data_IF_267055419806
#
_entry.id   IF_267055419806
#
_cell.length_a   1.000
_cell.length_b   1.000
_cell.length_c   1.000
_cell.angle_alpha   90.00
_cell.angle_beta   90.00
_cell.angle_gamma   90.00
#
_symmetry.space_group_name_H-M   'P 1'
#
loop_
_entity.id
_entity.type
_entity.pdbx_description
1 polymer ?
#
# COMPACT_ATOMS: atom_id res chain seq x y z
N UNK A 1 17.67 0.39 -6.50
CA UNK A 1 19.47 0.69 -5.73
C UNK A 1 20.12 -0.90 -5.64
N UNK A 2 21.47 -0.96 -5.85
CA UNK A 2 21.90 -2.16 -5.18
C UNK A 2 21.89 -2.70 -3.65
N UNK A 3 22.63 -3.69 -3.66
CA UNK A 3 22.52 -4.28 -2.12
C UNK A 3 23.13 -3.64 -1.59
N UNK A 4 24.00 -2.29 -1.48
CA UNK A 4 24.79 -1.77 -0.68
C UNK A 4 24.44 -0.42 -0.53
N UNK A 5 22.94 -0.25 -0.95
CA UNK A 5 22.00 0.98 -1.02
C UNK A 5 22.93 1.96 -2.17
N UNK A 6 23.76 1.67 -2.85
CA UNK A 6 24.40 2.78 -3.95
C UNK A 6 23.21 2.58 -5.04
N UNK A 7 23.11 3.70 -5.44
CA UNK A 7 22.33 4.04 -6.80
C UNK A 7 23.01 2.94 -7.82
N UNK A 8 21.60 1.74 -8.71
CA UNK A 8 22.06 0.51 -9.31
C UNK A 8 22.84 1.15 -10.84
N UNK A 9 23.80 0.97 -11.69
CA UNK A 9 24.98 1.01 -12.24
C UNK A 9 23.82 1.58 -14.03
N UNK A 10 22.64 1.00 -13.82
CA UNK A 10 21.28 1.21 -14.94
C UNK A 10 20.23 2.41 -14.28
N UNK A 11 20.17 3.01 -13.30
CA UNK A 11 19.45 3.59 -13.01
C UNK A 11 19.47 4.88 -13.16
N UNK A 12 18.42 5.13 -13.91
CA UNK A 12 18.10 6.88 -14.08
C UNK A 12 18.16 7.41 -12.56
N UNK A 13 17.94 8.81 -12.90
CA UNK A 13 17.76 10.13 -11.76
C UNK A 13 18.32 11.19 -11.61
N UNK A 14 17.20 11.63 -10.86
CA UNK A 14 16.65 12.92 -11.13
C UNK A 14 16.13 13.19 -9.31
N UNK A 15 15.51 14.81 -9.36
CA UNK A 15 15.07 15.11 -8.92
C UNK A 15 13.34 15.06 -8.36
N UNK A 16 13.06 14.28 -9.40
CA UNK A 16 11.12 13.43 -9.22
C UNK A 16 11.44 12.23 -9.39
N UNK A 17 12.53 11.48 -8.94
CA UNK A 17 12.90 10.76 -8.15
C UNK A 17 12.05 10.19 -6.45
N UNK A 18 11.03 10.13 -6.39
CA UNK A 18 10.25 10.01 -5.27
C UNK A 18 10.72 8.72 -4.19
N UNK A 19 10.68 7.71 -4.64
CA UNK A 19 11.17 6.43 -4.06
C UNK A 19 12.20 5.43 -4.85
N UNK A 20 12.69 5.16 -3.88
CA UNK A 20 13.94 4.00 -4.22
C UNK A 20 13.80 2.36 -3.64
N UNK A 21 13.96 1.15 -4.45
CA UNK A 21 13.83 0.16 -3.90
C UNK A 21 15.20 -0.89 -4.46
N UNK A 22 15.22 -1.99 -3.53
CA UNK A 22 16.16 -3.16 -4.29
C UNK A 22 15.70 -3.55 -5.96
N UNK A 23 16.52 -3.39 -6.74
CA UNK A 23 16.24 -3.70 -8.22
C UNK A 23 17.37 -4.61 -8.55
N UNK A 24 18.28 -5.19 -7.69
CA UNK A 24 19.93 -5.28 -8.01
C UNK A 24 20.66 -4.76 -8.88
N UNK A 25 21.76 -5.29 -9.01
CA UNK A 25 22.62 -4.43 -9.61
C UNK A 25 23.96 -5.81 -10.06
N UNK A 26 23.96 -6.33 -11.20
CA UNK A 26 24.50 -7.18 -11.64
C UNK A 26 25.81 -6.83 -11.68
N UNK A 27 26.28 -5.58 -12.78
CA UNK A 27 27.38 -5.19 -13.17
C UNK A 27 28.15 -4.73 -12.20
N UNK A 28 27.75 -4.34 -10.82
CA UNK A 28 28.19 -3.74 -9.79
C UNK A 28 29.73 -4.97 -9.38
N UNK A 29 31.08 -4.20 -9.49
CA UNK A 29 32.00 -4.90 -9.59
C UNK A 29 32.52 -4.25 -7.24
N UNK A 30 32.62 -4.87 -6.74
CA UNK A 30 32.95 -4.80 -5.13
C UNK A 30 32.41 -5.07 -3.93
N UNK A 31 30.90 -6.04 -4.25
CA UNK A 31 30.25 -6.48 -3.44
C UNK A 31 30.62 -7.78 -2.94
N UNK A 32 31.27 -7.77 -1.30
CA UNK A 32 31.79 -9.27 -1.14
C UNK A 32 30.79 -10.03 -1.30
N UNK A 33 31.25 -11.16 -1.70
CA UNK A 33 30.46 -12.24 -2.56
C UNK A 33 29.72 -12.42 -3.19
N UNK A 34 29.87 -11.30 -4.36
CA UNK A 34 29.35 -11.32 -5.15
C UNK A 34 30.35 -12.10 -6.46
N UNK A 35 29.85 -13.06 -7.16
CA UNK A 35 30.23 -13.92 -8.48
C UNK A 35 29.45 -12.86 -9.27
N UNK A 36 30.30 -12.76 -10.76
CA UNK A 36 29.67 -12.40 -11.92
C UNK A 36 28.06 -13.10 -12.16
N UNK A 37 27.88 -14.14 -11.55
CA UNK A 37 26.77 -14.20 -11.73
C UNK A 37 25.58 -14.57 -11.10
N UNK A 38 25.83 -13.96 -9.87
CA UNK A 38 24.41 -13.57 -8.73
C UNK A 38 24.29 -12.59 -8.07
N UNK A 39 25.58 -11.96 -8.46
CA UNK A 39 26.77 -10.59 -7.30
C UNK A 39 25.01 -9.43 -7.80
N UNK A 40 24.32 -9.61 -6.37
CA UNK A 40 23.48 -8.41 -6.09
C UNK A 40 22.08 -8.48 -6.75
N UNK A 41 22.09 -9.25 -7.45
CA UNK A 41 20.58 -9.56 -8.06
C UNK A 41 19.00 -9.67 -7.38
N UNK A 42 18.11 -9.29 -8.01
CA UNK A 42 17.03 -9.84 -7.62
C UNK A 42 16.30 -11.55 -8.05
N UNK A 43 16.72 -12.44 -6.57
CA UNK A 43 16.16 -13.84 -6.87
C UNK A 43 14.99 -13.67 -6.66
N UNK A 44 14.04 -14.68 -7.65
CA UNK A 44 12.35 -14.27 -7.61
C UNK A 44 12.00 -15.66 -8.70
N UNK A 45 10.45 -15.87 -8.23
CA UNK A 45 9.91 -16.78 -9.44
C UNK A 45 9.53 -16.65 -10.56
N UNK A 46 10.08 -17.46 -11.56
CA UNK A 46 10.07 -17.33 -12.87
C UNK A 46 9.64 -18.76 -13.81
N UNK A 47 8.99 -18.06 -15.19
CA UNK A 47 8.64 -19.28 -15.88
C UNK A 47 9.35 -19.41 -16.85
N UNK A 48 10.88 -20.35 -17.37
CA UNK A 48 11.16 -20.27 -18.42
C UNK A 48 10.86 -21.26 -19.16
N UNK A 49 10.44 -22.03 -20.27
CA UNK A 49 10.05 -22.94 -21.21
C UNK A 49 8.37 -23.30 -20.98
N UNK A 50 7.71 -22.35 -20.39
CA UNK A 50 6.96 -23.20 -19.65
C UNK A 50 6.39 -23.88 -18.22
N UNK A 51 7.43 -23.80 -17.82
CA UNK A 51 8.18 -24.35 -16.56
C UNK A 51 8.59 -23.26 -15.41
N UNK A 52 7.60 -23.58 -13.96
CA UNK A 52 8.01 -22.59 -13.35
C UNK A 52 9.38 -23.35 -12.64
N UNK A 53 10.25 -21.82 -12.26
CA UNK A 53 11.80 -22.19 -11.65
C UNK A 53 11.75 -20.61 -10.99
N UNK A 54 12.88 -20.71 -10.83
CA UNK A 54 13.62 -19.04 -10.09
C UNK A 54 14.96 -18.93 -11.00
N UNK A 55 15.25 -17.35 -10.84
CA UNK A 55 16.13 -17.12 -11.18
C UNK A 55 16.56 -15.51 -10.87
N UNK A 56 17.66 -14.71 -11.00
CA UNK A 56 18.52 -13.73 -10.80
C UNK A 56 18.15 -12.86 -12.18
N UNK A 57 17.06 -11.91 -11.96
CA UNK A 57 17.44 -10.58 -12.51
C UNK A 57 17.42 -8.88 -11.73
N UNK A 58 17.64 -8.23 -12.78
CA UNK A 58 17.90 -6.72 -12.46
C UNK A 58 17.06 -5.78 -13.40
N UNK A 59 16.54 -4.30 -12.73
CA UNK A 59 16.41 -3.61 -13.16
C UNK A 59 15.24 -2.81 -12.27
N UNK A 60 14.98 -1.53 -12.74
CA UNK A 60 13.81 -0.81 -11.99
C UNK A 60 12.41 -1.89 -12.15
N UNK A 61 12.22 -2.27 -12.93
CA UNK A 61 11.46 -3.41 -13.31
C UNK A 61 10.82 -4.66 -11.71
N UNK A 62 12.38 -4.29 -11.53
CA UNK A 62 12.26 -5.40 -10.26
C UNK A 62 11.99 -4.61 -8.72
N UNK A 63 12.37 -3.73 -9.07
CA UNK A 63 12.49 -2.37 -7.32
C UNK A 63 10.95 -1.91 -7.63
N UNK A 64 10.17 -1.39 -8.79
CA UNK A 64 8.64 -0.99 -8.60
C UNK A 64 7.54 -2.41 -7.76
N UNK A 65 8.12 -3.65 -8.28
CA UNK A 65 7.13 -4.46 -7.02
C UNK A 65 7.44 -4.85 -5.66
N UNK A 66 8.56 -4.51 -5.24
CA UNK A 66 8.85 -3.94 -4.02
C UNK A 66 8.67 -3.50 -3.22
N UNK A 67 8.50 -1.86 -4.08
CA UNK A 67 7.24 -0.79 -3.89
C UNK A 67 5.34 -1.16 -3.64
N UNK A 68 5.51 -2.05 -4.93
CA UNK A 68 3.75 -2.12 -4.63
C UNK A 68 3.38 -3.42 -3.29
N UNK A 69 4.67 -3.90 -2.99
CA UNK A 69 4.41 -5.10 -2.20
C UNK A 69 4.56 -4.57 -0.41
N UNK A 70 5.87 -3.58 -0.41
CA UNK A 70 5.75 -2.49 0.48
C UNK A 70 4.05 -1.89 1.04
N UNK A 71 3.51 -1.37 0.03
CA UNK A 71 2.11 -0.94 -0.39
C UNK A 71 1.03 -1.84 0.32
N UNK A 72 1.29 -3.51 0.04
CA UNK A 72 0.36 -3.92 -0.06
C UNK A 72 0.01 -4.41 1.07
N UNK A 73 1.37 -4.80 1.70
CA UNK A 73 1.81 -4.84 3.30
C UNK A 73 1.30 -4.29 4.15
N UNK A 74 1.23 -3.02 4.01
CA UNK A 74 0.94 -1.87 4.41
C UNK A 74 -0.82 -1.52 4.76
N UNK A 75 -0.93 -1.09 3.83
CA UNK A 75 -2.26 -1.54 3.61
C UNK A 75 -3.20 -2.95 4.05
N UNK A 76 -2.98 -3.78 4.31
CA UNK A 76 -3.02 -5.40 5.08
C UNK A 76 -3.42 -4.73 6.44
N UNK A 77 -1.93 -4.38 6.57
CA UNK A 77 -1.60 -4.09 7.73
C UNK A 77 -2.76 -2.94 8.71
N UNK A 78 -3.32 -1.71 7.93
CA UNK A 78 -3.88 -0.91 8.04
C UNK A 78 -5.35 -1.40 8.50
N UNK A 79 -5.83 -2.48 7.79
CA UNK A 79 -6.77 -3.14 7.95
C UNK A 79 -7.32 -4.07 9.26
N UNK A 80 -5.75 -5.02 9.38
CA UNK A 80 -5.95 -5.61 10.93
C UNK A 80 -5.78 -4.62 12.30
N UNK A 81 -5.10 -3.43 12.19
CA UNK A 81 -4.96 -2.49 12.86
C UNK A 81 -6.19 -1.45 12.97
N UNK A 82 -7.30 -1.92 12.45
CA UNK A 82 -8.44 -1.22 11.76
C UNK A 82 -8.43 0.02 11.75
N UNK A 83 -7.14 0.37 10.78
CA UNK A 83 -6.70 2.26 10.38
C UNK A 83 -7.13 2.51 9.19
N UNK A 84 -7.71 3.10 8.86
CA UNK A 84 -8.13 4.14 7.57
C UNK A 84 -7.64 5.01 6.57
N UNK A 85 -7.16 5.37 6.22
CA UNK A 85 -6.13 6.26 5.68
C UNK A 85 -6.80 6.33 3.88
N UNK A 86 -6.93 7.97 3.52
CA UNK A 86 -6.95 8.16 2.10
C UNK A 86 -5.69 7.99 1.56
N UNK A 87 -6.02 7.61 0.26
CA UNK A 87 -4.92 7.06 -0.85
C UNK A 87 -3.72 8.85 -0.13
N UNK A 88 -3.97 9.55 -0.75
CA UNK A 88 -2.85 10.76 -0.35
C UNK A 88 -2.48 10.70 1.05
N UNK A 89 -2.85 10.51 1.77
CA UNK A 89 -2.47 10.25 3.37
C UNK A 89 -1.62 8.74 3.57
N UNK A 90 -1.81 7.85 3.05
CA UNK A 90 -1.54 7.05 2.74
C UNK A 90 0.36 6.73 1.98
N UNK A 91 -0.15 7.19 0.73
CA UNK A 91 1.48 7.92 0.04
C UNK A 91 2.36 8.72 0.89
N UNK A 92 1.89 9.42 1.42
CA UNK A 92 3.01 10.52 2.30
C UNK A 92 3.67 9.42 3.27
N UNK A 93 2.50 8.78 4.01
CA UNK A 93 3.13 7.65 5.28
C UNK A 93 4.32 7.13 4.43
N UNK A 94 3.80 6.19 3.30
CA UNK A 94 5.51 5.63 3.02
C UNK A 94 6.22 6.42 2.45
N UNK A 95 6.30 7.65 2.08
CA UNK A 95 7.27 8.65 1.81
C UNK A 95 7.87 9.42 3.05
N UNK A 96 7.00 9.44 4.17
CA UNK A 96 7.75 9.83 5.47
C UNK A 96 8.50 8.76 5.61
N UNK A 97 7.92 7.70 6.28
CA UNK A 97 8.62 6.38 6.73
C UNK A 97 9.92 6.02 5.49
N UNK A 98 10.01 6.25 4.86
CA UNK A 98 11.41 5.56 3.76
C UNK A 98 12.06 6.24 4.11
N UNK A 99 13.63 5.49 3.83
CA UNK A 99 14.61 6.12 4.90
C UNK A 99 15.36 6.59 3.88
N UNK A 100 16.23 7.84 4.32
CA UNK A 100 17.27 8.29 3.67
C UNK A 100 18.66 7.47 3.52
N UNK A 101 19.13 7.56 1.92
CA UNK A 101 20.06 6.54 1.57
C UNK A 101 21.32 7.40 0.95
N UNK A 102 21.52 8.79 0.87
CA UNK A 102 22.25 10.00 0.32
C UNK A 102 23.76 9.27 1.29
N UNK A 103 23.52 9.30 2.23
CA UNK A 103 24.65 9.00 3.31
C UNK A 103 25.50 7.24 2.69
N UNK A 104 25.28 6.54 2.10
CA UNK A 104 25.82 5.60 1.16
C UNK A 104 26.44 6.10 -0.31
N UNK A 105 26.19 7.07 -0.66
CA UNK A 105 26.89 7.93 -1.67
C UNK A 105 28.34 8.56 -1.67
N UNK A 106 29.07 8.10 -1.20
CA UNK A 106 30.05 8.70 -0.92
C UNK A 106 31.19 7.73 -1.88
N UNK A 107 32.39 8.20 -2.48
CA UNK A 107 33.69 7.60 -3.12
C UNK A 107 33.01 7.29 -4.71
N UNK A 108 33.86 6.47 -5.05
CA UNK A 108 33.53 5.45 -6.67
C UNK A 108 33.03 4.61 -6.87
N UNK A 109 31.87 4.19 -7.47
CA UNK A 109 31.26 2.96 -7.70
C UNK A 109 32.59 2.45 -9.28
N UNK A 110 32.61 1.32 -8.45
CA UNK A 110 32.92 0.51 -10.11
C UNK A 110 32.06 -0.68 -10.79
N UNK A 111 31.66 -0.72 -11.71
CA UNK A 111 30.68 -1.28 -12.70
C UNK A 111 31.61 -1.58 -13.66
N UNK A 112 31.42 -2.79 -14.27
CA UNK A 112 31.51 -3.52 -15.65
C UNK A 112 30.49 -2.98 -17.10
N UNK A 113 30.14 -2.69 -18.15
CA UNK A 113 29.53 -2.47 -19.06
C UNK A 113 28.84 -3.79 -19.39
N UNK A 114 27.83 -3.99 -19.65
CA UNK A 114 27.18 -4.80 -20.64
C UNK A 114 27.57 -6.64 -20.12
N UNK A 115 27.40 -6.75 -18.81
CA UNK A 115 28.34 -8.09 -18.15
C UNK A 115 29.44 -8.52 -19.05
N UNK A 116 30.53 -7.91 -19.72
CA UNK A 116 31.81 -7.79 -19.97
C UNK A 116 32.40 -8.80 -19.11
N UNK A 117 33.08 -9.56 -19.80
CA UNK A 117 34.31 -10.71 -18.90
C UNK A 117 35.06 -9.49 -17.77
N UNK A 118 35.19 -10.41 -16.72
CA UNK A 118 36.63 -10.18 -15.62
C UNK A 118 37.74 -9.93 -16.80
N UNK A 119 38.64 -8.55 -16.42
CA UNK A 119 39.62 -8.28 -17.45
C UNK A 119 38.88 -6.72 -18.44
N UNK A 120 37.93 -6.53 -18.74
CA UNK A 120 37.28 -5.25 -19.40
C UNK A 120 37.26 -4.11 -18.33
N UNK A 121 37.52 -2.88 -18.99
CA UNK A 121 38.00 -1.78 -18.05
C UNK A 121 36.47 -1.39 -17.38
N UNK A 122 36.75 -1.14 -16.47
CA UNK A 122 35.71 -1.48 -15.21
C UNK A 122 35.34 -0.01 -15.81
N UNK A 123 34.46 0.86 -15.58
CA UNK A 123 33.82 2.26 -15.36
C UNK A 123 33.88 2.65 -13.93
N UNK A 124 34.55 3.80 -13.56
CA UNK A 124 33.95 4.51 -12.38
C UNK A 124 33.29 5.49 -12.66
N UNK A 125 32.24 5.54 -11.52
CA UNK A 125 31.31 6.69 -11.25
C UNK A 125 31.21 7.25 -10.00
N UNK A 126 31.18 8.71 -9.30
CA UNK A 126 31.36 9.48 -8.56
C UNK A 126 29.79 8.93 -7.80
N UNK A 127 29.93 8.75 -6.82
CA UNK A 127 28.43 8.45 -6.59
C UNK A 127 28.15 9.86 -5.83
N UNK A 128 28.71 10.72 -5.38
CA UNK A 128 28.37 12.33 -4.61
C UNK A 128 27.34 12.73 -6.12
N UNK A 129 27.26 12.60 -7.01
CA UNK A 129 26.32 13.03 -7.78
C UNK A 129 24.89 12.73 -7.67
N UNK A 130 24.69 11.77 -7.34
CA UNK A 130 23.34 10.85 -7.08
C UNK A 130 22.65 11.38 -5.76
N UNK A 131 23.31 11.94 -4.45
CA UNK A 131 22.56 12.69 -3.31
C UNK A 131 21.60 13.67 -3.94
N UNK A 132 20.62 13.61 -3.18
CA UNK A 132 19.29 13.85 -3.57
C UNK A 132 18.18 13.91 -4.93
N UNK A 133 18.71 12.94 -5.38
CA UNK A 133 18.34 12.40 -6.78
C UNK A 133 18.07 11.02 -6.94
N UNK A 134 17.87 10.55 -5.67
CA UNK A 134 18.02 9.02 -6.03
C UNK A 134 16.08 8.20 -5.15
N UNK A 135 15.55 9.76 -4.37
CA UNK A 135 14.22 9.59 -3.83
C UNK A 135 14.79 8.70 -2.41
N UNK A 136 14.17 8.57 -1.54
CA UNK A 136 14.13 7.48 -0.28
C UNK A 136 13.99 6.06 -0.49
N UNK A 137 14.54 5.46 -0.06
CA UNK A 137 14.61 3.99 0.06
C UNK A 137 13.10 3.28 0.71
N UNK A 138 12.24 2.75 0.53
CA UNK A 138 10.88 2.29 1.09
C UNK A 138 11.45 1.14 1.89
N UNK A 139 10.34 1.42 2.94
CA UNK A 139 10.74 0.76 4.26
C UNK A 139 9.40 0.28 5.18
N UNK A 140 9.47 -1.11 4.78
CA UNK A 140 8.27 -1.83 5.33
C UNK A 140 7.86 -1.64 7.19
N UNK A 141 9.35 -2.23 7.32
CA UNK A 141 8.89 -1.77 9.01
C UNK A 141 8.93 -0.57 9.80
N UNK A 142 9.52 0.71 8.97
CA UNK A 142 9.30 2.18 9.70
C UNK A 142 7.29 2.18 9.06
N UNK A 143 7.00 2.25 7.68
CA UNK A 143 5.93 2.00 7.05
C UNK A 143 4.65 1.39 8.43
N UNK A 144 4.84 0.24 8.64
CA UNK A 144 4.03 -0.65 10.06
C UNK A 144 3.86 -0.14 10.95
N UNK A 145 5.11 0.78 11.49
CA UNK A 145 5.59 0.79 12.77
C UNK A 145 4.19 2.16 12.91
N UNK A 146 4.22 3.12 11.43
CA UNK A 146 3.75 4.43 11.62
C UNK A 146 2.04 4.31 11.71
N UNK A 147 1.71 2.81 11.10
CA UNK A 147 0.46 2.70 10.68
C UNK A 147 -0.23 2.82 12.33
N UNK A 148 0.17 1.53 13.00
CA UNK A 148 -0.10 1.80 14.57
C UNK A 148 -0.03 3.44 14.97
N UNK A 149 0.42 4.23 14.61
CA UNK A 149 0.19 5.68 15.63
C UNK A 149 -0.35 6.57 14.89
N UNK A 150 -0.60 6.31 13.38
CA UNK A 150 -1.41 7.12 12.42
C UNK A 150 -2.85 6.65 11.87
N UNK A 151 -3.21 7.34 11.23
CA UNK A 151 -4.50 7.23 10.25
C UNK A 151 -5.60 7.57 11.55
N UNK A 152 -7.08 7.19 10.78
CA UNK A 152 -8.34 7.30 11.77
C UNK A 152 -8.72 5.94 11.81
N UNK A 153 -9.55 6.04 12.69
CA UNK A 153 -10.16 4.42 13.01
C UNK A 153 -11.14 4.69 12.12
N UNK A 154 -11.19 2.84 11.58
CA UNK A 154 -12.09 2.34 10.49
C UNK A 154 -13.29 3.03 11.17
N UNK A 155 -13.38 3.89 9.87
CA UNK A 155 -15.37 4.38 10.31
C UNK A 155 -16.23 3.68 8.93
N UNK A 156 -17.23 2.87 9.46
CA UNK A 156 -18.04 2.25 8.36
C UNK A 156 -18.29 3.56 7.36
N UNK A 157 -19.41 3.29 6.46
CA UNK A 157 -19.17 4.19 4.98
C UNK A 157 -21.01 4.86 5.43
N UNK A 158 -20.79 6.37 5.32
CA UNK A 158 -22.29 6.79 5.59
C UNK A 158 -23.11 6.19 4.78
N UNK A 159 -24.72 5.78 4.80
CA UNK A 159 -25.73 4.83 4.78
C UNK A 159 -26.54 6.00 4.37
N UNK A 160 -27.05 6.24 3.41
CA UNK A 160 -28.37 6.59 2.51
C UNK A 160 -29.15 5.53 2.20
N UNK A 161 -30.59 5.67 2.66
CA UNK A 161 -31.43 4.78 3.08
C UNK A 161 -33.13 5.80 2.29
N UNK A 162 -33.95 5.35 1.50
CA UNK A 162 -34.98 6.18 1.41
C UNK A 162 -36.05 5.27 2.61
N UNK A 163 -37.21 6.42 3.23
CA UNK A 163 -38.36 6.33 4.48
C UNK A 163 -38.81 4.81 3.42
N UNK A 164 -39.23 4.24 4.15
CA UNK A 164 -39.30 2.79 3.61
C UNK A 164 -38.45 1.89 3.02
N UNK A 165 -37.57 1.93 2.56
CA UNK A 165 -36.85 0.90 2.01
C UNK A 165 -35.35 0.20 2.90
N UNK A 166 -34.34 -0.47 2.66
CA UNK A 166 -33.51 -0.94 3.05
C UNK A 166 -32.34 -1.40 2.76
N UNK A 167 -31.01 -1.15 3.09
CA UNK A 167 -29.97 -1.03 2.69
C UNK A 167 -29.10 -2.60 3.28
N UNK A 168 -28.33 -3.54 3.34
CA UNK A 168 -27.82 -4.51 3.57
C UNK A 168 -26.30 -4.16 3.49
N UNK A 169 -25.62 -4.45 4.34
CA UNK A 169 -24.33 -4.45 3.92
C UNK A 169 -23.45 -5.11 4.75
N UNK A 170 -22.45 -5.65 4.12
CA UNK A 170 -21.86 -6.66 4.44
C UNK A 170 -20.41 -5.89 5.62
N UNK A 171 -20.31 -6.22 6.96
CA UNK A 171 -19.80 -5.48 8.10
C UNK A 171 -18.55 -6.79 7.70
N UNK A 172 -18.56 -7.56 7.78
CA UNK A 172 -16.82 -8.39 7.26
C UNK A 172 -15.83 -7.81 6.26
N UNK A 173 -16.62 -6.92 5.36
CA UNK A 173 -15.54 -6.29 4.60
C UNK A 173 -14.90 -5.24 5.36
N UNK A 174 -15.31 -4.73 6.17
CA UNK A 174 -15.00 -3.91 7.06
C UNK A 174 -14.29 -4.15 7.93
N UNK A 175 -13.94 -5.39 8.31
CA UNK A 175 -13.56 -5.67 10.02
C UNK A 175 -13.08 -7.18 9.11
N UNK A 176 -11.69 -7.70 9.05
CA UNK A 176 -10.48 -8.06 8.96
C UNK A 176 -10.68 -8.80 10.10
N UNK A 177 -10.67 -10.41 10.44
CA UNK A 177 -10.42 -10.67 11.86
C UNK A 177 -9.99 -12.29 11.08
N UNK A 178 -9.34 -12.94 11.70
CA UNK A 178 -9.30 -14.72 11.47
C UNK A 178 -9.90 -15.27 12.42
N UNK A 179 -11.12 -15.13 12.87
CA UNK A 179 -11.29 -15.22 13.93
C UNK A 179 -13.19 -14.77 13.43
N UNK A 180 -14.02 -15.25 13.69
CA UNK A 180 -15.98 -15.21 13.73
C UNK A 180 -16.13 -13.83 15.03
N UNK A 181 -16.13 -12.85 14.24
CA UNK A 181 -16.51 -11.65 15.09
C UNK A 181 -17.87 -11.33 15.10
N UNK A 182 -18.06 -10.81 16.23
CA UNK A 182 -19.39 -10.92 16.80
C UNK A 182 -20.33 -9.34 16.59
N UNK A 183 -21.40 -8.99 16.04
CA UNK A 183 -21.51 -7.54 15.52
C UNK A 183 -22.74 -7.25 16.63
N UNK A 184 -22.68 -6.15 16.88
CA UNK A 184 -24.03 -5.44 17.44
C UNK A 184 -24.55 -4.10 16.83
N UNK A 185 -25.56 -3.52 16.89
CA UNK A 185 -25.47 -1.99 16.49
C UNK A 185 -26.88 -1.57 17.57
N UNK A 186 -26.46 -0.49 17.73
CA UNK A 186 -27.64 0.56 18.49
C UNK A 186 -27.90 1.74 17.69
N UNK A 187 -28.91 2.09 17.30
CA UNK A 187 -29.37 3.55 16.54
C UNK A 187 -30.00 4.71 17.56
N UNK A 188 -29.20 5.65 17.31
CA UNK A 188 -29.28 6.61 18.44
C UNK A 188 -30.81 6.83 18.18
N UNK A 189 -31.68 7.13 17.00
CA UNK A 189 -32.81 7.41 16.74
C UNK A 189 -33.54 6.48 15.91
N UNK A 190 -34.23 5.99 16.26
CA UNK A 190 -35.03 4.61 16.01
C UNK A 190 -36.19 5.40 15.16
N UNK A 191 -36.76 6.63 15.15
CA UNK A 191 -37.19 7.30 14.20
C UNK A 191 -37.20 7.75 13.15
N UNK A 192 -35.81 7.48 12.93
CA UNK A 192 -35.44 7.83 11.92
C UNK A 192 -35.11 7.03 10.66
N UNK A 193 -33.98 6.13 11.68
CA UNK A 193 -33.53 4.25 10.84
C UNK A 193 -33.82 3.56 12.14
N UNK A 194 -34.06 2.30 11.59
CA UNK A 194 -33.76 0.90 12.28
C UNK A 194 -32.77 -0.04 11.75
N UNK A 195 -32.14 -0.78 12.51
CA UNK A 195 -31.45 -1.46 12.15
C UNK A 195 -31.03 -2.83 12.89
N UNK A 196 -30.31 -3.42 12.23
CA UNK A 196 -30.24 -5.27 12.71
C UNK A 196 -28.93 -6.01 12.00
N UNK A 197 -28.54 -7.06 12.74
CA UNK A 197 -27.11 -7.48 12.43
C UNK A 197 -27.80 -8.89 12.67
N UNK A 198 -27.36 -9.37 11.25
CA UNK A 198 -27.34 -11.13 11.17
C UNK A 198 -26.21 -11.57 10.53
N UNK A 199 -25.64 -12.50 11.29
CA UNK A 199 -24.18 -12.63 10.93
C UNK A 199 -23.00 -11.62 10.46
N UNK A 200 -22.63 -11.27 9.82
CA UNK A 200 -21.85 -10.38 9.17
C UNK A 200 -22.61 -9.24 8.40
N UNK A 201 -23.93 -9.48 8.17
CA UNK A 201 -24.73 -8.60 7.36
C UNK A 201 -25.92 -7.55 8.57
N UNK A 202 -25.25 -6.36 8.29
CA UNK A 202 -26.39 -5.41 8.85
C UNK A 202 -26.98 -4.69 7.69
N UNK A 203 -28.40 -4.80 8.03
CA UNK A 203 -29.34 -4.24 7.27
C UNK A 203 -30.19 -3.16 8.02
N UNK A 204 -30.40 -2.09 7.20
CA UNK A 204 -30.22 -0.96 7.63
C UNK A 204 -31.60 -0.50 6.52
N UNK A 205 -32.75 -0.13 7.62
CA UNK A 205 -34.35 0.19 6.92
C UNK A 205 -34.09 1.82 7.10
N UNK A 206 -34.82 2.59 6.20
CA UNK A 206 -35.46 4.03 6.97
C UNK A 206 -37.02 4.19 7.18
N UNK A 207 -36.80 5.05 7.97
CA UNK A 207 -38.39 4.99 8.60
C UNK A 207 -38.78 6.14 8.01
N UNK A 208 -38.01 7.46 8.52
CA UNK A 208 -38.39 8.77 7.76
C UNK A 208 -37.06 10.01 7.95
N UNK A 209 -37.20 10.95 6.81
CA UNK A 209 -36.52 11.76 6.32
C UNK A 209 -35.46 12.20 7.76
N UNK A 210 -34.45 12.45 7.90
CA UNK A 210 -33.81 12.86 8.73
C UNK A 210 -32.05 12.40 8.61
N UNK A 211 -31.81 12.73 9.89
CA UNK A 211 -30.14 12.65 10.33
C UNK A 211 -30.32 11.40 11.42
N UNK A 212 -29.37 10.33 11.68
CA UNK A 212 -29.07 9.49 12.68
C UNK A 212 -27.94 8.77 12.86
N UNK A 213 -27.33 8.38 13.39
CA UNK A 213 -25.97 7.66 14.34
C UNK A 213 -26.40 6.26 14.96
N UNK A 214 -25.12 5.13 13.91
CA UNK A 214 -25.82 4.16 13.80
C UNK A 214 -24.34 3.43 14.27
N UNK A 215 -24.63 2.64 16.20
CA UNK A 215 -22.87 2.47 16.88
C UNK A 215 -23.16 1.08 16.28
N UNK A 216 -21.45 0.59 15.81
CA UNK A 216 -21.77 -0.96 15.31
C UNK A 216 -20.38 -0.91 16.60
N UNK A 217 -20.67 -2.09 17.46
CA UNK A 217 -20.02 -2.72 18.11
C UNK A 217 -19.58 -4.07 17.67
N UNK A 218 -18.06 -4.50 17.62
CA UNK A 218 -17.58 -5.24 17.07
C UNK A 218 -16.52 -6.22 18.39
N UNK A 219 -16.76 -7.36 18.79
CA UNK A 219 -16.22 -7.74 20.05
C UNK A 219 -15.85 -6.94 21.29
N UNK A 220 -16.76 -6.21 21.62
CA UNK A 220 -16.80 -5.08 22.57
C UNK A 220 -15.87 -3.58 22.25
N UNK A 221 -16.01 -3.49 20.91
CA UNK A 221 -15.42 -2.09 20.53
C UNK A 221 -16.65 -1.14 19.58
N UNK A 222 -16.16 -0.22 19.75
CA UNK A 222 -17.67 0.85 19.39
C UNK A 222 -16.74 1.26 17.55
N UNK A 223 -17.65 1.24 17.28
CA UNK A 223 -17.49 2.24 15.03
C UNK A 223 -18.51 2.70 15.23
N UNK A 224 -18.44 4.15 14.69
CA UNK A 224 -19.21 5.02 14.58
C UNK A 224 -19.78 5.13 13.01
N UNK A 225 -20.94 4.60 12.88
CA UNK A 225 -21.51 4.88 11.51
C UNK A 225 -22.61 6.28 11.78
N UNK A 226 -22.56 7.21 10.16
CA UNK A 226 -23.46 8.09 10.05
C UNK A 226 -24.69 7.80 9.12
N UNK A 227 -25.56 8.08 9.27
CA UNK A 227 -26.96 7.51 8.19
C UNK A 227 -27.51 9.28 7.79
N UNK A 228 -27.59 9.40 6.63
CA UNK A 228 -28.47 10.76 6.15
C UNK A 228 -29.62 10.05 5.25
N UNK A 229 -30.61 10.25 4.99
CA UNK A 229 -31.88 10.25 4.37
C UNK A 229 -31.63 10.99 2.83
N UNK A 230 -32.32 10.40 1.77
CA UNK A 230 -32.35 11.43 0.83
C UNK A 230 -31.26 11.35 -0.80
N UNK A 231 -30.47 10.90 -0.76
CA UNK A 231 -29.65 10.57 -1.41
C UNK A 231 -29.02 9.22 -2.15
N UNK A 232 -29.15 9.11 -2.90
CA UNK A 232 -28.89 7.52 -3.99
C UNK A 232 -27.23 7.81 -3.86
N UNK A 233 -26.65 6.90 -2.83
CA UNK A 233 -24.95 6.43 -3.24
C UNK A 233 -24.78 5.59 -3.72
N UNK A 234 -23.85 5.57 -4.93
CA UNK A 234 -23.58 4.02 -5.63
C UNK A 234 -22.64 3.75 -5.34
N UNK A 235 -22.52 2.31 -4.59
CA UNK A 235 -21.73 2.15 -3.96
C UNK A 235 -20.45 1.32 -4.92
N UNK A 236 -19.20 1.43 -5.22
CA UNK A 236 -18.51 1.06 -5.83
C UNK A 236 -18.06 -0.32 -5.05
N UNK A 237 -17.85 -1.07 -6.07
CA UNK A 237 -17.44 -2.53 -5.44
C UNK A 237 -15.83 -2.37 -5.12
N UNK A 238 -14.87 -2.01 -5.33
CA UNK A 238 -13.56 -1.73 -5.62
C UNK A 238 -13.62 -0.08 -5.03
N UNK A 239 -12.90 -0.07 -3.88
CA UNK A 239 -11.93 1.24 -3.40
C UNK A 239 -11.06 1.50 -4.18
N UNK A 240 -11.13 3.03 -4.97
CA UNK A 240 -10.07 3.33 -5.38
C UNK A 240 -10.58 3.78 -6.95
N UNK A 241 -11.43 3.69 -7.35
CA UNK A 241 -12.07 3.99 -8.78
C UNK A 241 -13.03 4.86 -8.42
N UNK A 242 -12.54 6.47 -9.05
CA UNK A 242 -13.68 7.35 -9.12
C UNK A 242 -14.39 7.26 -10.67
N UNK A 243 -15.84 7.16 -9.83
CA UNK A 243 -16.48 6.68 -11.45
C UNK A 243 -17.43 7.90 -11.70
N UNK A 244 -17.07 8.50 -12.85
CA UNK A 244 -17.86 9.62 -13.23
C UNK A 244 -18.98 9.17 -13.83
N UNK A 245 -20.02 9.94 -12.93
CA UNK A 245 -21.88 9.29 -13.95
C UNK A 245 -21.86 10.37 -15.08
N UNK A 246 -21.39 9.73 -16.53
CA UNK A 246 -22.35 10.66 -17.12
C UNK A 246 -23.15 11.61 -17.02
N UNK A 247 -23.35 12.70 -17.06
CA UNK A 247 -24.94 13.20 -17.51
C UNK A 247 -25.50 14.51 -16.25
N UNK A 248 -24.32 14.86 -15.21
CA UNK A 248 -24.81 16.05 -14.87
C UNK A 248 -23.86 16.94 -15.44
N UNK A 249 -23.87 18.30 -16.15
CA UNK A 249 -22.94 19.28 -16.38
C UNK A 249 -22.82 20.23 -14.87
#
# INVERSE_FOLDING_TARGET
VAADYTPATYSNFGVEVDLSAPGGDGDYYGLPGSSYENGGMIYSTLVVEGRPTYGYYEGTSMACPHVSGVIALGLSYAVEQRRHFRAGEFVELVYNTARDIDGYFTGEKKSYYNHTSPGSAATKTELSKYKGKMGRLVNAAGLLNAIKESGSEMRLPNVYVAPGESTVIDLARFFIDGEALVYSVEVADAGIAEASVTDTYMTVKGVSVGFTVIDVTVDGKDVTMYVKPGEKVIYSKYAGTEIKLDGVE
#
